data_IF_224472305520
#
_entry.id   IF_224472305520
#
_cell.length_a   1.000
_cell.length_b   1.000
_cell.length_c   1.000
_cell.angle_alpha   90.00
_cell.angle_beta   90.00
_cell.angle_gamma   90.00
#
_symmetry.space_group_name_H-M   'P 1'
#
loop_
_entity.id
_entity.type
_entity.pdbx_description
1 polymer ?
#
# COMPACT_ATOMS: atom_id res chain seq x y z
N UNK A 1 20.12 14.41 -5.40
CA UNK A 1 19.66 12.52 -5.70
C UNK A 1 19.03 11.86 -4.93
N UNK A 2 20.50 11.77 -3.94
CA UNK A 2 20.04 10.61 -2.82
C UNK A 2 19.10 11.15 -1.53
N UNK A 3 19.21 12.71 -1.07
CA UNK A 3 18.60 12.90 -0.45
C UNK A 3 17.00 13.16 -0.69
N UNK A 4 16.84 13.18 -2.35
CA UNK A 4 15.99 13.60 -2.52
C UNK A 4 14.84 11.76 -2.81
N UNK A 5 15.66 10.97 -3.12
CA UNK A 5 15.31 9.96 -2.78
C UNK A 5 14.16 9.70 -1.67
N UNK A 6 15.05 10.18 -0.37
CA UNK A 6 15.04 10.06 0.86
C UNK A 6 13.56 10.57 1.55
N UNK A 7 13.45 11.64 0.69
CA UNK A 7 11.83 12.54 0.99
C UNK A 7 11.04 11.83 0.28
N UNK A 8 11.18 11.12 -1.53
CA UNK A 8 10.28 10.71 -1.67
C UNK A 8 10.10 9.47 -1.11
N UNK A 9 10.57 8.32 -0.21
CA UNK A 9 10.35 7.42 0.78
C UNK A 9 9.61 8.00 1.87
N UNK A 10 9.38 8.65 2.53
CA UNK A 10 8.46 9.41 3.48
C UNK A 10 7.50 10.26 3.12
N UNK A 11 7.26 10.55 1.70
CA UNK A 11 6.16 10.90 0.94
C UNK A 11 5.59 9.72 0.44
N UNK A 12 6.04 8.65 0.14
CA UNK A 12 4.98 7.13 -0.36
C UNK A 12 4.28 6.57 1.19
N UNK A 13 5.47 7.01 2.18
CA UNK A 13 4.98 6.04 3.44
C UNK A 13 3.16 6.95 3.45
N UNK A 14 3.58 8.26 4.01
CA UNK A 14 2.43 9.15 4.53
C UNK A 14 1.62 9.34 3.59
N UNK A 15 1.85 9.17 1.66
CA UNK A 15 0.82 9.51 1.10
C UNK A 15 -0.11 8.06 0.65
N UNK A 16 0.44 7.03 1.35
CA UNK A 16 -0.32 5.89 1.22
C UNK A 16 -0.76 5.61 2.46
N UNK A 17 -0.53 5.81 3.34
CA UNK A 17 -1.14 5.82 4.81
C UNK A 17 -0.46 4.81 4.98
N UNK A 18 0.87 4.11 5.01
CA UNK A 18 1.16 2.92 5.64
C UNK A 18 1.91 3.33 6.94
N UNK A 19 1.86 2.50 7.79
CA UNK A 19 2.03 3.18 9.53
C UNK A 19 3.77 3.49 9.43
N UNK A 20 4.22 4.73 9.92
CA UNK A 20 5.86 4.96 9.33
C UNK A 20 6.54 4.37 10.34
N UNK A 21 7.49 3.42 9.79
CA UNK A 21 8.26 2.44 10.32
C UNK A 21 9.51 2.80 9.03
N UNK A 22 10.53 3.01 10.46
CA UNK A 22 11.96 3.39 9.68
C UNK A 22 12.25 2.39 8.87
N UNK A 23 11.78 1.10 8.65
CA UNK A 23 12.64 -0.20 7.86
C UNK A 23 11.51 -0.13 6.58
N UNK A 24 10.58 0.70 6.26
CA UNK A 24 10.10 0.69 5.44
C UNK A 24 10.44 2.29 4.57
N UNK A 25 10.65 3.05 5.41
CA UNK A 25 11.45 4.39 5.04
C UNK A 25 12.79 3.83 4.26
N UNK A 26 13.72 3.04 5.02
CA UNK A 26 14.87 2.79 4.63
C UNK A 26 15.06 1.44 3.43
N UNK A 27 14.11 0.49 3.42
CA UNK A 27 14.04 -0.15 2.15
C UNK A 27 13.41 -0.03 0.91
N UNK A 28 12.56 1.57 1.28
CA UNK A 28 11.81 1.72 -0.04
C UNK A 28 13.26 2.77 -0.60
N UNK A 29 13.54 3.55 0.45
CA UNK A 29 14.85 4.44 -0.19
C UNK A 29 15.80 4.11 -0.48
N UNK A 30 16.56 2.60 -0.09
CA UNK A 30 17.45 0.86 -0.84
C UNK A 30 17.62 1.37 -2.06
N UNK A 31 15.46 0.82 -2.35
CA UNK A 31 15.12 0.16 -3.21
C UNK A 31 15.30 0.88 -4.24
N UNK A 32 14.88 1.82 -4.58
CA UNK A 32 14.80 3.47 -5.46
C UNK A 32 16.34 3.51 -5.93
N UNK A 33 17.55 3.89 -4.77
CA UNK A 33 18.46 3.61 -4.96
C UNK A 33 19.52 2.87 -6.31
N UNK A 34 18.56 1.56 -5.67
CA UNK A 34 19.28 0.37 -6.30
C UNK A 34 18.85 0.60 -7.95
N UNK A 35 17.56 0.47 -7.66
CA UNK A 35 16.49 0.62 -9.21
C UNK A 35 17.20 2.00 -9.99
N UNK A 36 17.24 3.04 -9.55
CA UNK A 36 18.67 4.47 -10.37
C UNK A 36 19.62 4.13 -11.07
N UNK A 37 20.03 3.19 -10.27
CA UNK A 37 22.01 2.86 -10.75
C UNK A 37 21.35 1.35 -12.09
N UNK A 38 21.00 0.42 -11.39
CA UNK A 38 20.99 -0.52 -12.34
C UNK A 38 19.66 -0.64 -13.34
N UNK A 39 18.68 -0.20 -13.25
CA UNK A 39 17.43 0.18 -14.17
C UNK A 39 16.65 1.11 -13.86
N UNK A 40 17.62 2.11 -14.52
CA UNK A 40 17.14 3.51 -14.70
C UNK A 40 15.57 3.69 -15.59
N UNK A 41 15.19 2.61 -16.00
CA UNK A 41 14.11 3.04 -16.83
C UNK A 41 13.15 2.26 -16.02
N UNK A 42 13.26 1.37 -15.34
CA UNK A 42 12.34 0.98 -14.56
C UNK A 42 12.38 1.86 -13.44
N UNK A 43 13.30 2.08 -13.21
CA UNK A 43 12.68 3.48 -11.82
C UNK A 43 12.20 4.45 -12.49
N UNK A 44 12.60 5.34 -13.62
CA UNK A 44 11.35 5.97 -14.00
C UNK A 44 10.19 6.08 -14.24
N UNK A 45 9.20 4.47 -14.84
CA UNK A 45 8.89 3.91 -14.76
C UNK A 45 7.82 4.23 -13.28
N UNK A 46 8.79 3.50 -12.46
CA UNK A 46 7.53 3.82 -11.21
C UNK A 46 7.68 4.74 -10.41
N UNK A 47 8.59 6.02 -10.66
CA UNK A 47 8.23 6.98 -10.17
C UNK A 47 7.05 7.38 -11.22
N UNK A 48 6.65 7.31 -12.39
CA UNK A 48 5.31 7.98 -12.95
C UNK A 48 4.38 7.22 -12.08
N UNK A 49 4.71 6.25 -12.14
CA UNK A 49 3.53 5.16 -11.40
C UNK A 49 3.16 5.41 -10.32
N UNK A 50 4.45 5.79 -9.27
CA UNK A 50 3.87 6.07 -8.09
C UNK A 50 3.09 7.51 -7.60
N UNK A 51 2.95 8.51 -8.61
CA UNK A 51 2.22 9.70 -8.96
C UNK A 51 0.91 9.86 -9.49
N UNK A 52 0.58 8.47 -10.07
CA UNK A 52 -0.58 8.57 -10.83
C UNK A 52 -1.14 7.43 -9.76
N UNK A 53 -0.42 6.32 -8.53
CA UNK A 53 -1.20 6.05 -7.64
C UNK A 53 -1.21 6.73 -6.55
N UNK A 54 -0.60 7.84 -6.16
CA UNK A 54 -0.89 9.33 -5.09
C UNK A 54 -2.26 9.66 -5.29
N UNK A 55 -2.45 10.42 -6.55
CA UNK A 55 -3.26 10.85 -7.30
C UNK A 55 -4.46 9.93 -7.14
N UNK A 56 -4.43 8.77 -7.20
CA UNK A 56 -5.94 8.10 -7.41
C UNK A 56 -6.30 7.53 -6.08
N UNK A 57 -5.34 7.04 -5.06
CA UNK A 57 -5.29 6.43 -3.62
C UNK A 57 -5.05 7.50 -2.34
N UNK A 58 -4.40 8.61 -2.52
CA UNK A 58 -4.44 9.41 -1.67
C UNK A 58 -5.62 9.94 -0.74
N UNK A 59 -6.75 10.34 -1.35
CA UNK A 59 -8.16 10.47 -0.69
C UNK A 59 -8.64 9.49 0.15
N UNK A 60 -8.11 8.43 -0.93
CA UNK A 60 -8.96 7.18 -0.15
C UNK A 60 -7.97 7.05 1.49
N UNK A 61 -6.55 6.90 0.69
CA UNK A 61 -6.01 6.72 2.38
C UNK A 61 -6.24 7.34 3.03
N UNK A 62 -6.35 8.87 3.71
CA UNK A 62 -6.80 9.92 4.03
C UNK A 62 -7.63 9.01 5.18
N UNK A 63 -8.81 8.50 4.46
CA UNK A 63 -9.81 8.15 5.74
C UNK A 63 -9.44 6.71 5.72
N UNK A 64 -9.90 5.49 5.03
CA UNK A 64 -9.24 4.29 5.19
C UNK A 64 -7.91 3.66 5.58
N UNK A 65 -7.18 4.51 5.25
CA UNK A 65 -5.37 3.70 5.35
C UNK A 65 -4.92 3.31 4.38
N UNK A 66 -3.93 2.65 4.46
CA UNK A 66 -3.04 1.64 3.41
C UNK A 66 -4.55 0.32 2.47
N UNK A 67 -4.34 -0.12 1.93
CA UNK A 67 -5.10 -0.93 1.05
C UNK A 67 -5.39 -2.22 1.89
N UNK A 68 -6.82 -2.67 1.90
CA UNK A 68 -6.83 -3.64 2.95
C UNK A 68 -8.61 -4.37 2.22
N UNK A 69 -8.99 -5.51 2.93
CA UNK A 69 -9.66 -6.99 2.74
C UNK A 69 -11.36 -5.78 3.00
N UNK A 70 -10.98 -4.77 4.13
CA UNK A 70 -12.53 -3.78 4.35
C UNK A 70 -12.66 -2.41 3.42
N UNK A 71 -11.82 -1.96 2.87
CA UNK A 71 -11.69 -1.48 1.68
C UNK A 71 -11.99 -1.91 0.07
N UNK A 72 -11.59 -2.88 0.25
CA UNK A 72 -12.06 -3.56 -1.30
C UNK A 72 -13.55 -4.09 -0.68
N UNK A 73 -14.00 -4.33 0.44
CA UNK A 73 -15.39 -4.84 0.65
C UNK A 73 -16.26 -3.66 0.34
N UNK A 74 -15.78 -2.95 0.79
CA UNK A 74 -16.86 -1.44 0.73
C UNK A 74 -16.95 -0.83 -0.73
N UNK A 75 -15.44 -0.97 -1.43
CA UNK A 75 -15.50 -0.85 -3.09
C UNK A 75 -16.27 -1.50 -3.56
N UNK A 76 -16.78 -2.86 -3.37
CA UNK A 76 -17.37 -3.81 -4.33
C UNK A 76 -19.21 -3.93 -3.29
N UNK A 77 -19.65 -3.14 -2.48
CA UNK A 77 -20.87 -3.14 -2.26
C UNK A 77 -21.72 -1.44 -2.43
N UNK A 78 -20.35 -0.59 -2.65
CA UNK A 78 -20.52 0.76 -2.86
C UNK A 78 -21.82 0.77 -3.92
N UNK A 79 -22.87 1.77 -4.01
CA UNK A 79 -23.83 1.73 -4.69
C UNK A 79 -23.27 3.60 -5.30
N UNK A 80 -23.90 3.64 -6.57
CA UNK A 80 -23.60 4.80 -7.01
C UNK A 80 -23.72 6.31 -6.24
N UNK A 81 -25.09 5.95 -5.63
CA UNK A 81 -24.91 7.46 -4.36
C UNK A 81 -24.55 7.30 -3.33
N UNK A 82 -23.95 6.55 -2.93
CA UNK A 82 -23.09 6.29 -1.76
C UNK A 82 -21.60 6.75 -2.12
N UNK A 83 -21.05 6.52 -3.54
CA UNK A 83 -20.05 6.87 -4.32
C UNK A 83 -20.24 8.37 -3.84
N UNK A 84 -21.02 8.58 -4.40
CA UNK A 84 -20.56 10.71 -4.93
C UNK A 84 -20.82 11.33 -3.31
N UNK A 85 -21.86 10.78 -2.72
CA UNK A 85 -21.62 11.02 -0.94
C UNK A 85 -20.32 10.92 -0.86
N UNK A 86 -19.59 9.49 -0.40
CA UNK A 86 -18.32 9.68 -0.41
C UNK A 86 -17.02 10.52 -0.83
N UNK A 87 -17.24 10.53 -1.78
CA UNK A 87 -16.65 11.93 -2.70
C UNK A 87 -16.82 13.09 -1.94
N UNK A 88 -18.52 13.42 -2.00
CA UNK A 88 -18.43 14.86 -1.50
C UNK A 88 -17.99 14.95 -0.05
N UNK A 89 -18.04 14.03 0.64
CA UNK A 89 -17.24 13.84 2.19
C UNK A 89 -15.71 14.02 2.15
N UNK A 90 -14.87 14.06 1.48
CA UNK A 90 -13.70 13.73 1.61
C UNK A 90 -13.06 15.73 1.56
N UNK A 91 -12.66 15.96 2.21
CA UNK A 91 -12.38 17.49 2.59
C UNK A 91 -11.40 18.12 1.39
N UNK A 92 -11.99 19.06 1.04
CA UNK A 92 -10.91 19.83 -0.26
C UNK A 92 -9.62 19.72 -0.02
N UNK A 93 -9.30 20.10 0.96
CA UNK A 93 -7.55 20.51 1.24
C UNK A 93 -7.21 19.10 1.03
N UNK A 94 -7.33 17.96 1.22
CA UNK A 94 -6.95 16.28 0.72
C UNK A 94 -6.69 16.24 -0.98
N UNK A 95 -7.61 16.98 -1.28
CA UNK A 95 -7.55 16.62 -2.91
C UNK A 95 -5.99 17.66 -3.06
N UNK A 96 -5.96 19.04 -2.30
CA UNK A 96 -5.08 20.18 -2.41
C UNK A 96 -3.84 18.82 -2.30
N UNK A 97 -3.59 18.26 -0.96
CA UNK A 97 -2.27 18.10 -0.57
C UNK A 97 -1.91 16.63 -1.60
N UNK A 98 -3.13 15.85 -2.16
CA UNK A 98 -2.71 14.61 -3.06
C UNK A 98 -1.64 14.99 -3.97
N UNK A 99 -2.26 16.28 -5.14
CA UNK A 99 -1.68 17.10 -6.02
C UNK A 99 0.02 17.38 -5.64
N UNK A 100 -0.30 18.43 -4.45
CA UNK A 100 0.81 18.45 -3.56
C UNK A 100 2.38 17.45 -3.77
N UNK A 101 1.79 16.47 -3.42
CA UNK A 101 2.11 14.76 -2.63
C UNK A 101 2.72 14.27 -4.16
N UNK A 102 1.97 14.01 -5.14
CA UNK A 102 1.97 13.83 -6.65
C UNK A 102 2.73 14.64 -7.70
N UNK A 103 3.05 15.06 -7.09
CA UNK A 103 4.28 16.26 -8.07
C UNK A 103 5.63 15.89 -7.56
N UNK A 104 5.75 15.44 -6.18
CA UNK A 104 6.92 14.58 -5.36
C UNK A 104 7.83 13.86 -6.72
N UNK A 105 7.00 12.88 -7.14
CA UNK A 105 7.94 12.06 -7.50
C UNK A 105 8.24 12.42 -9.27
N UNK A 106 7.11 13.09 -9.35
CA UNK A 106 7.45 13.93 -11.32
C UNK A 106 8.58 14.79 -10.88
N UNK A 107 8.89 15.87 -9.84
CA UNK A 107 9.80 16.81 -9.98
C UNK A 107 11.25 16.03 -9.75
N UNK A 108 11.42 14.95 -8.81
CA UNK A 108 12.60 14.27 -8.52
C UNK A 108 12.97 13.38 -10.33
N UNK A 109 11.77 13.00 -10.97
CA UNK A 109 12.21 12.60 -12.07
C UNK A 109 12.82 13.61 -12.80
N UNK A 110 12.35 15.06 -13.19
CA UNK A 110 12.45 15.93 -13.48
C UNK A 110 14.18 16.51 -13.36
N UNK A 111 14.40 16.51 -12.18
CA UNK A 111 15.66 16.58 -11.63
C UNK A 111 16.73 16.06 -11.99
N UNK A 112 16.37 14.46 -12.17
CA UNK A 112 17.15 13.79 -12.34
C UNK A 112 17.57 13.33 -14.03
N UNK A 113 17.08 14.36 -14.72
CA UNK A 113 17.26 14.43 -16.22
C UNK A 113 18.62 15.49 -16.27
N UNK A 114 18.82 16.35 -14.68
CA UNK A 114 19.67 17.29 -15.30
C UNK A 114 20.73 16.96 -14.55
N UNK A 115 20.56 15.79 -14.09
CA UNK A 115 21.66 15.33 -13.04
C UNK A 115 22.88 14.52 -13.69
N UNK A 116 24.13 14.53 -13.50
CA UNK A 116 25.15 13.57 -13.84
C UNK A 116 24.48 12.12 -12.65
N UNK A 117 24.58 10.80 -13.59
CA UNK A 117 24.74 9.45 -13.04
C UNK A 117 25.13 9.37 -11.60
N UNK A 118 24.88 9.01 -10.09
CA UNK A 118 25.63 8.73 -9.23
C UNK A 118 26.81 8.20 -9.69
N UNK A 119 27.97 8.99 -9.70
CA UNK A 119 29.30 8.48 -9.83
C UNK A 119 30.30 7.73 -8.62
N UNK A 120 29.37 7.15 -7.65
CA UNK A 120 29.90 5.89 -6.94
C UNK A 120 30.74 4.61 -7.46
N UNK A 121 31.41 4.11 -6.76
CA UNK A 121 32.18 2.68 -7.74
C UNK A 121 30.83 1.48 -7.10
N UNK A 122 30.88 0.71 -7.77
CA UNK A 122 29.74 -0.20 -8.37
C UNK A 122 29.90 -1.49 -6.86
N UNK A 123 30.93 -1.34 -6.56
CA UNK A 123 31.48 -2.08 -5.48
C UNK A 123 30.11 -1.91 -4.29
N UNK A 124 30.33 0.00 -4.15
CA UNK A 124 29.29 0.35 -2.69
C UNK A 124 27.91 -0.05 -2.52
N UNK A 125 27.10 -0.49 -3.90
CA UNK A 125 26.02 -1.23 -4.57
C UNK A 125 25.99 -2.46 -3.19
N UNK A 126 26.57 -3.51 -3.07
CA UNK A 126 26.93 -4.75 -2.50
C UNK A 126 26.29 -4.54 -1.58
N UNK A 127 26.93 -3.61 -0.36
CA UNK A 127 26.42 -3.48 0.83
C UNK A 127 24.91 -3.66 0.40
N UNK A 128 24.74 -2.33 0.07
CA UNK A 128 23.11 -1.94 -0.12
C UNK A 128 21.95 -3.12 -0.39
N UNK A 129 22.30 -4.25 -1.57
CA UNK A 129 21.97 -4.98 -1.88
C UNK A 129 21.66 -6.30 -0.58
N UNK A 130 22.57 -6.49 0.20
CA UNK A 130 22.84 -7.30 1.34
C UNK A 130 21.79 -6.56 2.62
N UNK A 131 22.14 -5.36 2.57
CA UNK A 131 21.05 -4.74 3.60
C UNK A 131 19.83 -4.65 3.44
N UNK A 132 19.60 -4.75 2.12
CA UNK A 132 18.05 -4.73 1.62
C UNK A 132 17.70 -6.33 1.36
N UNK A 133 18.15 -7.05 1.14
CA UNK A 133 18.15 -8.34 0.92
C UNK A 133 17.49 -8.90 2.89
N UNK A 134 18.83 -8.68 3.67
CA UNK A 134 18.76 -9.22 5.04
C UNK A 134 17.24 -8.57 5.55
N UNK A 135 16.73 -7.08 5.15
CA UNK A 135 15.61 -6.63 5.58
C UNK A 135 14.48 -7.34 5.10
N UNK A 136 14.22 -7.51 4.28
CA UNK A 136 13.41 -8.57 3.11
C UNK A 136 13.27 -9.91 3.86
N UNK A 137 14.27 -10.67 4.36
CA UNK A 137 13.80 -11.92 4.83
C UNK A 137 14.03 -12.02 6.11
N UNK A 138 14.56 -10.98 6.98
CA UNK A 138 13.71 -11.27 8.23
C UNK A 138 12.14 -10.27 8.37
N UNK A 139 12.07 -9.75 7.35
CA UNK A 139 10.43 -9.15 7.36
C UNK A 139 9.20 -10.64 6.98
N UNK A 140 9.83 -11.49 6.01
CA UNK A 140 9.49 -12.75 5.77
C UNK A 140 9.48 -13.90 6.48
N UNK A 141 10.54 -13.96 7.29
CA UNK A 141 10.83 -14.86 8.68
C UNK A 141 9.93 -14.21 9.84
N UNK A 142 9.72 -13.31 10.20
CA UNK A 142 8.59 -12.65 11.44
C UNK A 142 6.89 -13.36 11.06
N UNK A 143 6.41 -14.10 10.32
CA UNK A 143 5.43 -14.28 9.54
C UNK A 143 4.55 -13.75 8.86
N UNK A 144 4.33 -14.01 7.92
CA UNK A 144 3.09 -13.76 7.14
C UNK A 144 2.01 -14.53 7.69
N UNK A 145 1.22 -13.52 8.96
CA UNK A 145 0.03 -14.54 9.57
C UNK A 145 -0.85 -13.44 9.20
N UNK A 146 -0.84 -12.38 8.35
CA UNK A 146 -2.10 -11.79 7.60
C UNK A 146 -1.97 -11.73 6.55
N UNK A 147 -1.14 -12.08 5.36
CA UNK A 147 -1.36 -11.80 4.18
C UNK A 147 -0.44 -10.59 3.05
N UNK A 148 0.53 -10.18 4.01
CA UNK A 148 1.15 -9.20 3.37
C UNK A 148 2.38 -9.32 2.43
N UNK A 149 3.11 -8.13 1.58
CA UNK A 149 4.23 -8.83 0.85
C UNK A 149 5.96 -9.01 1.35
N UNK A 150 7.22 -8.86 1.37
CA UNK A 150 8.06 -9.25 1.93
C UNK A 150 9.01 -7.99 1.73
N UNK A 151 8.61 -7.52 0.50
CA UNK A 151 9.68 -6.28 0.15
C UNK A 151 8.89 -5.07 0.81
N UNK A 152 8.86 -4.35 2.11
CA UNK A 152 7.97 -3.70 2.50
C UNK A 152 8.51 -1.98 1.96
N UNK A 153 8.77 -2.06 0.64
CA UNK A 153 9.45 -1.03 0.01
C UNK A 153 8.06 -0.32 -1.12
N UNK A 154 7.73 0.80 -1.12
CA UNK A 154 6.60 1.51 -1.48
C UNK A 154 7.43 2.15 -2.98
N UNK A 155 6.65 1.54 -4.12
CA UNK A 155 5.18 1.59 -4.41
C UNK A 155 4.86 -0.22 -3.95
N UNK A 156 6.02 -0.94 -4.59
CA UNK A 156 6.05 -2.58 -4.64
C UNK A 156 5.19 -2.88 -3.87
N UNK A 157 4.90 -2.82 -2.20
CA UNK A 157 4.05 -3.20 -1.53
C UNK A 157 2.99 -2.59 -1.37
N UNK A 158 2.89 -1.95 -1.79
CA UNK A 158 1.42 -1.30 -1.96
C UNK A 158 0.72 -1.70 -3.55
N UNK A 159 1.20 -2.28 -4.49
CA UNK A 159 0.60 -2.90 -5.83
C UNK A 159 0.83 -4.45 -5.19
N UNK A 160 1.19 -5.04 -4.13
CA UNK A 160 1.14 -6.72 -3.74
C UNK A 160 0.42 -6.80 -3.38
N UNK A 161 -0.29 -5.47 -1.90
CA UNK A 161 -1.20 -5.23 -1.07
C UNK A 161 -2.60 -5.07 -2.32
N UNK A 162 -2.75 -4.53 -3.12
CA UNK A 162 -3.55 -3.98 -4.51
C UNK A 162 -3.83 -5.28 -5.06
N UNK A 163 -3.28 -6.11 -5.45
CA UNK A 163 -3.59 -7.61 -5.97
C UNK A 163 -3.85 -8.41 -4.85
N UNK A 164 -3.45 -8.60 -3.35
CA UNK A 164 -3.58 -9.81 -2.53
C UNK A 164 -4.95 -9.35 -1.63
N UNK A 165 -5.14 -8.64 -1.57
CA UNK A 165 -6.51 -7.69 -0.98
C UNK A 165 -7.82 -8.34 -1.72
N UNK A 166 -8.09 -8.17 -2.71
CA UNK A 166 -9.08 -8.38 -3.55
C UNK A 166 -9.36 -10.30 -3.63
N UNK A 167 -8.01 -10.62 -3.63
CA UNK A 167 -8.31 -12.37 -4.07
C UNK A 167 -8.64 -12.67 -2.31
N UNK A 168 -8.55 -12.25 -1.07
CA UNK A 168 -8.51 -12.23 0.19
C UNK A 168 -9.86 -12.37 -0.01
N UNK A 169 -10.46 -11.03 -0.36
CA UNK A 169 -12.05 -10.94 -0.04
C UNK A 169 -12.87 -11.90 -0.90
N UNK A 170 -12.57 -12.25 -2.26
CA UNK A 170 -13.10 -13.29 -2.79
C UNK A 170 -13.50 -14.65 -2.78
N UNK A 171 -11.96 -15.09 -1.64
CA UNK A 171 -11.70 -16.34 -1.03
C UNK A 171 -13.09 -16.73 0.08
N UNK A 172 -12.52 -15.39 1.00
CA UNK A 172 -13.71 -14.75 2.02
C UNK A 172 -15.29 -15.58 1.45
N UNK A 173 -15.16 -14.62 0.30
CA UNK A 173 -16.77 -14.51 -0.07
C UNK A 173 -17.16 -16.17 -0.93
N UNK A 174 -16.38 -16.58 -0.94
CA UNK A 174 -16.29 -18.77 -2.13
C UNK A 174 -16.66 -19.04 -0.44
N UNK A 175 -15.88 -18.97 0.48
CA UNK A 175 -15.97 -19.39 2.01
C UNK A 175 -17.69 -19.69 2.56
N UNK A 176 -18.01 -18.26 2.41
CA UNK A 176 -19.05 -17.71 3.34
C UNK A 176 -20.33 -18.28 2.38
N UNK A 177 -20.55 -18.31 0.79
CA UNK A 177 -21.41 -19.01 0.25
C UNK A 177 -21.65 -20.29 0.22
N UNK A 178 -20.92 -21.08 0.56
CA UNK A 178 -20.28 -22.61 0.86
C UNK A 178 -20.91 -22.76 1.90
N UNK A 179 -20.27 -22.28 3.37
CA UNK A 179 -21.17 -22.47 4.64
C UNK A 179 -22.71 -21.66 4.20
N UNK A 180 -23.18 -20.82 3.71
CA UNK A 180 -24.71 -20.49 3.79
C UNK A 180 -25.35 -21.98 2.88
N UNK A 181 -24.76 -22.39 2.02
CA UNK A 181 -25.22 -23.57 1.80
C UNK A 181 -25.38 -24.50 1.95
N UNK A 182 -24.64 -24.83 3.46
CA UNK A 182 -24.95 -25.77 4.73
C UNK A 182 -25.82 -25.97 5.08
N UNK A 183 -26.63 -27.03 5.44
CA UNK A 183 -27.78 -27.16 6.38
C UNK A 183 -27.13 -26.67 7.83
N UNK A 184 -28.31 -25.57 8.37
CA UNK A 184 -27.84 -24.78 9.43
C UNK A 184 -27.74 -26.20 10.92
N UNK A 185 -26.54 -25.98 11.25
CA UNK A 185 -26.39 -27.01 12.30
C UNK A 185 -26.26 -26.46 13.80
N UNK A 186 -27.14 -25.09 13.95
CA UNK A 186 -27.10 -24.72 15.03
C UNK A 186 -28.61 -25.18 15.70
N UNK A 187 -28.32 -26.09 17.13
CA UNK A 187 -29.35 -26.22 17.48
C UNK A 187 -29.40 -25.70 19.11
N UNK A 188 -30.41 -24.85 19.27
CA UNK A 188 -30.60 -24.23 20.83
C UNK A 188 -30.59 -25.28 21.55
N UNK A 189 -29.74 -25.73 22.64
CA UNK A 189 -30.19 -26.95 23.42
C UNK A 189 -30.62 -26.33 25.04
N UNK A 190 -30.45 -25.18 25.52
CA UNK A 190 -31.40 -24.92 25.95
C UNK A 190 -31.74 -23.13 26.37
N UNK A 191 -32.95 -22.13 26.18
CA UNK A 191 -33.43 -21.03 26.27
C UNK A 191 -33.93 -20.95 27.72
N UNK A 192 -32.99 -20.13 28.37
CA UNK A 192 -33.71 -19.71 29.48
C UNK A 192 -34.21 -18.07 29.50
N UNK A 193 -35.86 -18.49 29.33
CA UNK A 193 -36.59 -17.06 29.12
C UNK A 193 -36.48 -16.42 30.62
N UNK A 194 -36.10 -15.55 31.18
CA UNK A 194 -36.01 -14.75 32.37
C UNK A 194 -37.79 -13.72 32.65
N UNK A 195 -38.14 -13.59 31.46
CA UNK A 195 -39.20 -12.20 30.95
C UNK A 195 -40.29 -13.01 30.68
N UNK A 196 -41.39 -12.94 31.13
CA UNK A 196 -43.11 -13.64 30.80
C UNK A 196 -43.67 -11.81 30.35
N UNK A 197 -43.88 -12.05 28.47
CA UNK A 197 -44.66 -10.78 28.50
C UNK A 197 -46.10 -10.85 29.31
N UNK A 198 -46.57 -10.11 29.70
CA UNK A 198 -47.86 -9.99 30.30
C UNK A 198 -48.87 -9.69 29.28
#
# INVERSE_FOLDING_TARGET
MIVLLLIYSLVMIYALAYPPNPNRIIETWLLMLLLQRFFPSVWRWLMWLSAIIILLYHPTATLYGRPSFGIVASLLSTTASEASEYIGAIPWHTYLATILLAAVPLFIVRFNRKAAAPRWRFYWSIPLVLILMIMTVQTARKGYTTGGFALRAQPVEFLADAYLQPRAYFAALAKMKQDLAKPDNWQISSSHQIYRNY
#
